data_IF_890757678317
#
_entry.id   IF_890757678317
#
_cell.length_a   1.000
_cell.length_b   1.000
_cell.length_c   1.000
_cell.angle_alpha   90.00
_cell.angle_beta   90.00
_cell.angle_gamma   90.00
#
_symmetry.space_group_name_H-M   'P 1'
#
loop_
_entity.id
_entity.type
_entity.pdbx_description
1 polymer ?
#
# COMPACT_ATOMS: atom_id res chain seq x y z
N UNK A 1 7.22 18.19 12.23
CA UNK A 1 6.78 17.89 11.14
C UNK A 1 6.84 16.86 10.19
N UNK A 2 6.31 15.75 10.18
CA UNK A 2 6.81 14.48 9.37
C UNK A 2 7.32 14.81 7.89
N UNK A 3 8.80 15.01 7.41
CA UNK A 3 9.45 15.15 6.11
C UNK A 3 9.04 14.66 5.12
N UNK A 4 8.39 13.04 5.74
CA UNK A 4 8.15 12.43 4.60
C UNK A 4 7.00 12.41 3.52
N UNK A 5 5.97 13.68 3.79
CA UNK A 5 5.44 13.78 2.50
C UNK A 5 5.79 14.91 1.97
N UNK A 6 7.02 15.64 1.92
CA UNK A 6 7.55 16.91 1.26
C UNK A 6 7.94 16.30 -0.30
N UNK A 7 7.82 15.25 -0.85
CA UNK A 7 7.70 15.41 -2.61
C UNK A 7 6.85 15.75 -3.41
N UNK A 8 7.46 16.78 -4.58
CA UNK A 8 7.08 17.34 -4.97
C UNK A 8 5.51 17.10 -5.77
N UNK A 9 4.50 17.59 -6.09
CA UNK A 9 3.46 16.70 -7.05
C UNK A 9 3.82 17.25 -8.42
N UNK A 10 3.50 15.90 -9.14
CA UNK A 10 4.01 15.36 -10.52
C UNK A 10 2.99 14.43 -10.97
N UNK A 11 2.56 14.62 -12.17
CA UNK A 11 1.90 14.37 -13.12
C UNK A 11 1.77 12.70 -13.24
N UNK A 12 0.58 11.90 -13.59
CA UNK A 12 0.57 10.92 -13.53
C UNK A 12 1.45 10.14 -14.58
N UNK A 13 2.10 10.99 -15.49
CA UNK A 13 2.92 10.53 -16.40
C UNK A 13 4.55 10.33 -15.96
N UNK A 14 4.75 11.38 -15.53
CA UNK A 14 5.36 11.20 -14.65
C UNK A 14 6.06 10.54 -13.26
N UNK A 15 5.11 10.03 -12.94
CA UNK A 15 5.10 9.66 -11.39
C UNK A 15 5.13 8.17 -11.98
N UNK A 16 4.36 7.95 -13.49
CA UNK A 16 4.79 6.35 -13.98
C UNK A 16 6.28 6.26 -14.14
N UNK A 17 6.85 7.20 -15.01
CA UNK A 17 8.49 7.04 -15.34
C UNK A 17 9.22 7.18 -14.64
N UNK A 18 8.57 7.60 -12.99
CA UNK A 18 9.17 7.71 -11.75
C UNK A 18 9.23 6.21 -11.31
N UNK A 19 8.74 5.26 -11.33
CA UNK A 19 8.24 4.09 -10.46
C UNK A 19 9.08 2.90 -10.80
N UNK A 20 9.46 2.42 -9.89
CA UNK A 20 10.57 1.36 -10.75
C UNK A 20 9.93 0.36 -11.03
N UNK A 21 10.49 -0.85 -11.91
CA UNK A 21 10.46 -1.33 -12.58
C UNK A 21 9.95 -2.86 -11.91
N UNK A 22 10.72 -2.98 -10.70
CA UNK A 22 9.86 -3.62 -9.82
C UNK A 22 8.24 -3.31 -8.97
N UNK A 23 7.87 -2.74 -9.22
CA UNK A 23 6.48 -1.85 -8.65
C UNK A 23 5.56 -2.12 -9.78
N UNK A 24 5.99 -1.22 -11.30
CA UNK A 24 5.45 -1.63 -11.96
C UNK A 24 4.95 -2.88 -12.47
N UNK A 25 5.88 -4.02 -12.30
CA UNK A 25 5.57 -5.23 -12.57
C UNK A 25 4.86 -5.83 -11.17
N UNK A 26 4.51 -5.21 -10.72
CA UNK A 26 4.02 -5.81 -9.38
C UNK A 26 2.48 -5.59 -9.01
N UNK A 27 2.27 -4.55 -9.00
CA UNK A 27 1.06 -3.23 -8.65
C UNK A 27 0.42 -3.08 -10.17
N UNK A 28 -1.11 -2.89 -9.95
CA UNK A 28 -1.97 -2.15 -11.11
C UNK A 28 -1.42 -0.66 -11.19
N UNK A 29 -1.57 -0.27 -12.54
CA UNK A 29 -0.91 1.15 -13.17
C UNK A 29 -3.03 1.97 -13.26
N UNK A 30 -3.71 1.07 -13.65
CA UNK A 30 -4.63 1.51 -13.66
C UNK A 30 -5.45 2.70 -12.43
N UNK A 31 -5.62 3.71 -12.92
CA UNK A 31 -6.07 4.79 -11.79
C UNK A 31 -6.92 4.45 -10.79
N UNK A 32 -7.20 4.72 -9.83
CA UNK A 32 -8.44 4.64 -8.83
C UNK A 32 -8.15 5.75 -7.86
N UNK A 33 -9.64 5.93 -7.75
CA UNK A 33 -10.28 7.32 -6.47
C UNK A 33 -9.66 6.60 -4.98
N UNK A 34 -9.16 7.03 -4.29
CA UNK A 34 -8.89 6.62 -2.67
C UNK A 34 -10.51 6.41 -1.88
N UNK A 35 -10.69 7.88 -2.12
CA UNK A 35 -12.69 7.82 -1.52
C UNK A 35 -13.32 7.27 -2.27
N UNK A 36 -13.16 6.58 -3.53
CA UNK A 36 -14.48 5.95 -4.37
C UNK A 36 -13.96 4.84 -4.04
N UNK A 37 -13.03 3.98 -3.51
CA UNK A 37 -12.41 2.82 -2.99
C UNK A 37 -12.60 3.16 -1.88
N UNK A 38 -12.90 3.46 -0.94
CA UNK A 38 -13.12 3.26 0.40
C UNK A 38 -15.00 3.28 0.52
N UNK A 39 -15.50 3.86 -0.86
CA UNK A 39 -16.89 4.09 -0.53
C UNK A 39 -17.69 2.54 -1.21
N UNK A 40 -17.01 1.67 -1.66
CA UNK A 40 -17.10 0.49 -1.62
C UNK A 40 -17.91 -0.58 -0.96
N UNK A 41 -18.99 -0.90 -1.24
CA UNK A 41 -19.63 -1.96 0.34
C UNK A 41 -19.42 -3.29 -0.46
N UNK A 42 -17.74 -3.53 0.18
CA UNK A 42 -17.46 -5.02 0.08
C UNK A 42 -17.44 -5.43 1.48
N UNK A 43 -17.54 -6.94 1.46
CA UNK A 43 -17.43 -7.99 1.96
C UNK A 43 -16.09 -8.04 2.88
N UNK A 44 -15.76 -7.79 4.17
CA UNK A 44 -14.42 -8.25 4.64
C UNK A 44 -14.66 -9.54 5.12
N UNK A 45 -13.13 -9.99 4.64
CA UNK A 45 -12.94 -11.03 4.84
C UNK A 45 -11.34 -11.60 5.47
N UNK A 46 -10.99 -12.38 5.84
CA UNK A 46 -9.05 -12.94 6.42
C UNK A 46 -9.18 -13.20 5.52
N UNK A 47 -7.37 -12.29 5.43
CA UNK A 47 -6.36 -12.72 4.68
C UNK A 47 -4.78 -13.15 5.12
N UNK A 48 -4.32 -14.32 4.80
CA UNK A 48 -3.05 -14.91 5.44
C UNK A 48 -2.05 -13.51 4.89
N UNK A 49 -1.17 -13.45 6.10
CA UNK A 49 -0.70 -12.49 5.79
C UNK A 49 1.03 -12.75 5.01
N UNK A 50 0.88 -13.68 5.01
CA UNK A 50 1.81 -14.64 4.23
C UNK A 50 1.85 -14.26 2.67
N UNK A 51 0.20 -14.48 2.26
CA UNK A 51 0.37 -13.87 0.93
C UNK A 51 0.30 -12.68 0.46
N UNK A 52 0.74 -12.12 1.29
CA UNK A 52 1.10 -10.08 0.91
C UNK A 52 2.71 -9.90 1.32
N UNK A 53 2.97 -10.87 1.95
CA UNK A 53 4.07 -10.68 2.66
C UNK A 53 5.82 -10.13 1.78
N UNK A 54 5.08 -10.58 0.26
CA UNK A 54 6.22 -10.33 -0.85
C UNK A 54 5.92 -8.89 -1.30
N UNK A 55 5.30 -8.23 -0.68
CA UNK A 55 4.73 -6.74 -1.39
C UNK A 55 5.96 -5.87 -0.09
N UNK A 56 6.32 -6.45 1.00
CA UNK A 56 6.94 -5.84 2.33
C UNK A 56 8.46 -5.37 1.68
N UNK A 57 8.81 -6.04 0.16
CA UNK A 57 10.05 -5.93 -0.47
C UNK A 57 9.61 -4.62 -1.35
N UNK A 58 8.54 -4.32 -1.38
CA UNK A 58 8.53 -2.96 -2.83
C UNK A 58 8.84 -1.95 -1.87
N UNK A 59 9.62 -1.33 -2.69
CA UNK A 59 10.01 0.61 -2.51
C UNK A 59 9.21 1.77 -2.61
N UNK A 60 7.86 1.39 -1.64
CA UNK A 60 6.26 2.26 -2.00
C UNK A 60 6.49 3.58 -1.49
N UNK A 61 7.49 3.73 -0.17
CA UNK A 61 7.49 4.99 0.59
C UNK A 61 8.26 5.82 -0.02
N UNK A 62 8.32 7.27 0.08
CA UNK A 62 9.48 8.27 -0.37
C UNK A 62 10.24 8.58 0.77
N UNK A 63 11.38 9.07 0.54
CA UNK A 63 12.18 9.61 2.36
C UNK A 63 12.87 11.20 1.56
N UNK A 64 12.96 11.94 1.95
CA UNK A 64 13.45 13.26 2.24
C UNK A 64 12.97 13.97 0.83
N UNK A 65 11.61 13.59 0.43
CA UNK A 65 11.21 14.32 -0.84
C UNK A 65 11.03 13.92 -2.59
N UNK A 66 11.68 12.55 -2.06
CA UNK A 66 12.81 11.31 -3.01
C UNK A 66 11.20 10.50 -3.00
N UNK A 67 10.61 9.80 -4.36
CA UNK A 67 9.16 8.94 -3.98
C UNK A 67 10.17 7.37 -4.37
N UNK A 68 9.48 6.18 -3.77
CA UNK A 68 9.78 5.31 -3.80
C UNK A 68 11.07 4.78 -3.45
N UNK A 69 11.38 5.23 -1.98
CA UNK A 69 12.93 4.81 -1.51
C UNK A 69 12.91 3.76 -0.46
N UNK A 70 11.78 3.60 -0.12
CA UNK A 70 11.13 3.13 0.84
C UNK A 70 10.78 1.64 1.36
N UNK A 71 10.90 0.76 1.42
CA UNK A 71 9.92 -0.45 1.85
C UNK A 71 9.41 -0.59 2.93
N UNK A 72 8.31 -1.52 3.27
CA UNK A 72 7.95 -2.10 4.60
C UNK A 72 8.87 -3.13 5.44
N UNK A 73 9.55 -3.39 4.45
CA UNK A 73 10.76 -4.61 5.30
C UNK A 73 11.76 -3.64 5.89
N UNK A 74 12.51 -2.68 4.86
CA UNK A 74 13.40 -1.36 5.44
C UNK A 74 12.73 -0.85 6.65
N UNK A 75 11.71 -0.46 7.47
CA UNK A 75 11.21 0.11 8.47
C UNK A 75 11.29 -1.38 9.28
N UNK A 76 10.75 -2.15 9.13
CA UNK A 76 10.58 -3.25 9.68
C UNK A 76 12.21 -3.81 10.27
N UNK A 77 13.07 -3.83 9.63
CA UNK A 77 14.41 -3.99 9.66
C UNK A 77 15.39 -2.95 10.61
N UNK A 78 14.76 -1.64 10.15
CA UNK A 78 16.25 -0.46 10.64
C UNK A 78 15.05 0.65 11.13
N UNK A 79 14.05 0.22 12.29
CA UNK A 79 12.95 1.13 12.62
C UNK A 79 13.93 2.96 12.96
N UNK A 80 15.05 2.44 13.38
CA UNK A 80 15.51 3.14 14.36
C UNK A 80 15.87 4.63 13.00
N UNK A 81 16.17 4.01 11.65
CA UNK A 81 16.14 4.94 10.11
C UNK A 81 15.03 5.46 9.98
N UNK A 82 13.90 5.30 10.03
CA UNK A 82 12.71 5.32 9.56
C UNK A 82 11.59 5.42 10.39
N UNK A 83 11.70 6.84 11.40
CA UNK A 83 11.11 6.84 12.44
C UNK A 83 9.51 7.45 12.24
N UNK A 84 9.83 7.76 11.10
CA UNK A 84 8.14 8.59 10.36
C UNK A 84 7.30 7.49 10.18
N UNK A 85 7.73 6.74 9.37
CA UNK A 85 7.37 5.58 8.41
C UNK A 85 6.37 4.13 9.62
N UNK A 86 7.35 4.69 10.71
CA UNK A 86 7.21 3.29 11.76
C UNK A 86 5.88 4.14 12.58
N UNK A 87 6.29 5.47 12.97
CA UNK A 87 5.13 6.09 13.68
C UNK A 87 3.58 5.70 12.97
N UNK A 88 3.65 6.19 11.74
CA UNK A 88 2.94 6.18 10.49
C UNK A 88 1.88 4.48 10.65
N UNK A 89 2.94 3.64 10.66
CA UNK A 89 2.43 2.19 11.00
C UNK A 89 1.58 1.90 12.35
N UNK A 90 2.87 2.57 13.14
CA UNK A 90 1.49 2.03 14.73
C UNK A 90 0.54 3.43 14.95
N UNK A 91 0.40 3.95 14.10
CA UNK A 91 -0.58 4.84 14.51
C UNK A 91 -1.87 4.36 13.72
N UNK A 92 -1.27 3.36 13.19
CA UNK A 92 -2.46 2.79 11.94
C UNK A 92 -3.89 1.86 12.62
N UNK A 93 -5.23 2.12 12.36
CA UNK A 93 -5.75 1.39 13.13
C UNK A 93 -6.28 0.22 12.50
N UNK A 94 -6.10 -0.69 12.74
CA UNK A 94 -6.57 -2.14 12.33
C UNK A 94 -7.83 -2.88 12.11
N UNK A 95 -8.67 -1.90 13.23
CA UNK A 95 -10.20 -2.14 12.87
C UNK A 95 -10.27 -1.82 11.09
N UNK A 96 -9.95 -1.32 10.97
CA UNK A 96 -10.17 -0.40 8.59
C UNK A 96 -9.72 -2.13 8.05
N UNK A 97 -10.42 -2.55 7.55
CA UNK A 97 -9.41 -3.68 6.32
C UNK A 97 -8.81 -2.73 5.36
N UNK A 98 -7.64 -3.90 5.08
CA UNK A 98 -7.13 -3.37 4.27
C UNK A 98 -7.97 -3.42 2.64
N UNK A 99 -7.24 -2.69 1.41
CA UNK A 99 -8.30 -2.94 0.13
C UNK A 99 -7.23 -3.62 -1.19
N UNK A 100 -7.44 -4.32 -0.92
CA UNK A 100 -7.10 -5.06 -2.09
C UNK A 100 -7.56 -5.61 -3.21
N UNK A 101 -6.34 -6.18 -4.32
CA UNK A 101 -7.02 -6.57 -5.50
C UNK A 101 -6.41 -7.94 -5.99
N UNK A 102 -6.93 -9.08 -6.94
CA UNK A 102 -5.94 -9.76 -7.86
C UNK A 102 -5.45 -8.99 -9.10
N UNK A 103 -4.45 -9.50 -9.20
CA UNK A 103 -3.53 -8.69 -10.55
C UNK A 103 -2.53 -9.66 -10.27
N UNK A 104 -2.60 -10.02 -11.78
CA UNK A 104 -1.58 -11.48 -12.26
C UNK A 104 -1.40 -12.28 -11.02
N UNK A 105 -2.58 -12.78 -11.26
CA UNK A 105 -2.91 -14.40 -10.30
C UNK A 105 -2.56 -13.83 -8.28
N UNK A 106 -1.68 -12.63 -8.45
CA UNK A 106 -1.59 -12.61 -6.74
C UNK A 106 -2.52 -11.64 -6.34
N UNK A 107 -2.80 -11.57 -4.70
CA UNK A 107 -3.19 -10.30 -4.55
C UNK A 107 -2.40 -9.31 -3.85
N UNK A 108 -2.75 -8.33 -4.09
CA UNK A 108 -1.78 -6.81 -3.80
C UNK A 108 -2.28 -5.54 -3.16
N UNK A 109 -2.03 -4.65 -2.79
CA UNK A 109 -2.44 -3.67 -2.00
C UNK A 109 -2.41 -2.54 -2.15
N UNK A 110 -3.74 -2.19 -2.81
CA UNK A 110 -3.94 -0.85 -3.76
C UNK A 110 -4.17 0.21 -2.25
N UNK A 111 -4.83 -0.14 -0.77
CA UNK A 111 -4.72 1.00 0.16
C UNK A 111 -4.45 0.17 1.70
N UNK A 112 -3.61 0.87 2.30
CA UNK A 112 -3.77 -0.13 3.70
C UNK A 112 -1.60 -0.38 3.66
N UNK A 113 -0.95 -0.31 2.87
CA UNK A 113 0.44 -0.54 3.45
C UNK A 113 0.71 -0.78 5.03
N UNK A 114 0.63 0.72 5.51
CA UNK A 114 1.07 0.77 7.01
C UNK A 114 0.06 0.10 7.61
N UNK A 115 -0.97 -0.05 7.44
CA UNK A 115 -1.34 -1.53 8.36
C UNK A 115 -1.09 -2.82 8.27
N UNK A 116 -0.62 -3.11 6.74
CA UNK A 116 -0.63 -4.14 6.58
C UNK A 116 1.21 -4.42 7.58
N UNK A 117 2.01 -3.16 7.38
CA UNK A 117 3.08 -3.34 8.46
C UNK A 117 3.14 -3.72 9.89
N UNK A 118 2.30 -2.71 10.06
CA UNK A 118 1.99 -2.95 11.76
C UNK A 118 1.30 -4.31 11.98
N UNK A 119 0.39 -5.19 11.03
CA UNK A 119 0.32 -6.77 11.37
C UNK A 119 1.14 -7.40 11.33
N UNK A 120 2.32 -7.30 10.52
CA UNK A 120 3.38 -7.95 10.98
C UNK A 120 4.29 -7.64 11.93
N UNK A 121 4.43 -6.30 12.14
CA UNK A 121 5.09 -6.05 13.74
C UNK A 121 4.46 -6.23 14.73
N UNK A 122 2.96 -6.49 14.93
CA UNK A 122 1.89 -7.49 16.11
C UNK A 122 2.74 -8.73 15.95
N UNK A 123 2.96 -9.69 15.23
CA UNK A 123 3.07 -10.89 14.41
C UNK A 123 1.94 -11.51 14.74
N UNK A 124 0.64 -11.01 13.21
CA UNK A 124 -0.86 -11.66 13.33
C UNK A 124 -0.37 -12.37 11.96
N UNK A 125 -0.98 -13.73 12.25
CA UNK A 125 -0.68 -14.45 10.60
C UNK A 125 -2.00 -13.90 9.70
N UNK A 126 -2.95 -13.15 10.14
CA UNK A 126 -4.25 -12.76 9.26
C UNK A 126 -4.34 -10.88 9.22
N UNK A 127 -4.83 -10.35 8.46
CA UNK A 127 -5.66 -9.35 8.32
C UNK A 127 -7.05 -9.25 8.06
N UNK A 128 -8.19 -8.21 8.07
CA UNK A 128 -8.87 -7.90 7.71
C UNK A 128 -8.97 -7.40 6.32
N UNK A 129 -9.77 -7.25 5.56
CA UNK A 129 -9.88 -7.58 3.82
C UNK A 129 -10.52 -6.70 3.39
N UNK A 130 -10.93 -5.92 2.42
CA UNK A 130 -11.90 -6.14 1.37
C UNK A 130 -11.29 -6.46 0.13
N UNK A 131 -11.50 -7.15 -0.90
CA UNK A 131 -11.32 -7.55 -2.28
C UNK A 131 -11.72 -7.37 -3.03
N UNK A 132 -11.14 -6.18 -3.94
CA UNK A 132 -12.15 -5.22 -5.51
C UNK A 132 -11.93 -6.08 -6.23
N UNK A 133 -13.24 -6.11 -6.94
CA UNK A 133 -13.09 -7.22 -8.38
C UNK A 133 -11.81 -5.76 -9.15
N UNK A 134 -12.08 -6.45 -10.89
CA UNK A 134 -11.06 -5.65 -11.72
C UNK A 134 -12.61 -5.15 -12.12
N UNK A 135 -13.84 -5.39 -12.38
CA UNK A 135 -14.39 -4.48 -12.88
C UNK A 135 -15.00 -3.20 -11.87
N UNK A 136 -14.93 -3.55 -10.45
CA UNK A 136 -15.48 -2.23 -9.99
C UNK A 136 -13.89 -1.31 -9.24
N UNK A 137 -12.37 -1.90 -9.63
CA UNK A 137 -11.24 -1.24 -10.11
C UNK A 137 -11.51 -0.36 -10.95
N UNK A 138 -12.33 -0.85 -12.22
CA UNK A 138 -12.01 -0.14 -13.06
C UNK A 138 -13.32 1.13 -13.55
N UNK A 139 -14.37 0.75 -13.00
CA UNK A 139 -15.80 1.51 -12.90
C UNK A 139 -14.75 2.90 -11.32
N UNK A 140 -14.16 2.76 -10.59
CA UNK A 140 -13.89 4.02 -10.00
C UNK A 140 -12.81 4.33 -10.26
N UNK A 141 -12.43 4.08 -11.22
CA UNK A 141 -11.14 4.71 -12.35
C UNK A 141 -11.13 5.48 -13.28
N UNK A 142 -12.48 5.65 -13.68
CA UNK A 142 -12.78 5.70 -14.70
C UNK A 142 -14.06 7.57 -14.67
N UNK A 143 -14.52 7.18 -13.46
CA UNK A 143 -15.00 8.50 -12.58
C UNK A 143 -14.19 9.54 -12.85
#
# INVERSE_FOLDING_TARGET
MSTDRAAPRVTREELLAMMPAQIRQALPTDPWRLQALWDLELPVQRVQVEQLAWLLDLPLWQLDGTRFQVSPRAVREDPERYPDHLNRAMASDLRYPVHLVKYRGRLVVLDGFHRLLKAVLEGRTEIDAMVVSGTDLKAIGAA
#
